data_IF_659186958021
#
_entry.id   IF_659186958021
#
_cell.length_a   1.000
_cell.length_b   1.000
_cell.length_c   1.000
_cell.angle_alpha   90.00
_cell.angle_beta   90.00
_cell.angle_gamma   90.00
#
_symmetry.space_group_name_H-M   'P 1'
#
loop_
_entity.id
_entity.type
_entity.pdbx_description
1 polymer ?
#
# COMPACT_ATOMS: atom_id res chain seq x y z
N UNK A 1 0.42 -12.39 37.92
CA UNK A 1 1.69 -12.46 36.78
C UNK A 1 1.12 -13.33 35.97
N UNK A 2 1.13 -14.15 35.58
CA UNK A 2 0.41 -14.79 33.82
C UNK A 2 -0.75 -14.09 33.63
N UNK A 3 -2.25 -13.73 34.86
CA UNK A 3 -3.41 -13.25 33.61
C UNK A 3 -2.98 -11.74 33.32
N UNK A 4 -1.53 -11.12 33.53
CA UNK A 4 -1.30 -9.73 32.83
C UNK A 4 -0.74 -10.08 31.72
N UNK A 5 0.20 -10.94 31.71
CA UNK A 5 0.96 -11.42 30.68
C UNK A 5 -0.34 -11.43 29.38
N UNK A 6 -1.03 -12.63 29.68
CA UNK A 6 -1.81 -12.79 28.72
C UNK A 6 -2.92 -12.13 28.10
N UNK A 7 -3.47 -10.85 29.28
CA UNK A 7 -4.26 -9.84 28.66
C UNK A 7 -2.83 -8.61 27.89
N UNK A 8 -2.02 -8.82 28.07
CA UNK A 8 -1.05 -7.66 27.25
C UNK A 8 -1.04 -8.30 26.04
N UNK A 9 -0.72 -9.93 25.78
CA UNK A 9 -0.18 -10.79 24.68
C UNK A 9 -1.73 -10.61 23.81
N UNK A 10 -2.77 -10.49 24.30
CA UNK A 10 -4.11 -10.45 23.36
C UNK A 10 -4.49 -9.23 22.98
N UNK A 11 -3.43 -7.76 23.80
CA UNK A 11 -4.01 -6.61 22.95
C UNK A 11 -2.89 -6.15 22.42
N UNK A 12 -1.63 -7.15 21.94
CA UNK A 12 -0.80 -6.74 21.36
C UNK A 12 -1.25 -7.03 19.48
N UNK A 13 -1.61 -7.67 18.88
CA UNK A 13 -2.14 -7.79 18.31
C UNK A 13 -3.43 -6.57 17.76
N UNK A 14 -4.29 -6.30 18.45
CA UNK A 14 -5.01 -5.43 18.22
C UNK A 14 -4.74 -3.74 18.19
N UNK A 15 -3.69 -3.89 19.19
CA UNK A 15 -2.95 -2.59 18.83
C UNK A 15 -1.91 -2.77 17.36
N UNK A 16 -1.40 -3.51 16.75
CA UNK A 16 -0.82 -3.76 15.82
C UNK A 16 -1.98 -3.68 14.47
N UNK A 17 -2.92 -4.12 14.62
CA UNK A 17 -3.96 -4.37 13.67
C UNK A 17 -4.22 -2.78 13.66
N UNK A 18 -4.93 -1.85 14.37
CA UNK A 18 -5.28 -0.77 14.49
C UNK A 18 -3.94 0.83 14.17
N UNK A 19 -2.54 0.09 14.20
CA UNK A 19 -1.71 0.70 13.97
C UNK A 19 -1.09 0.27 12.45
N UNK A 20 -1.95 -0.26 11.73
CA UNK A 20 -1.44 -0.79 10.42
C UNK A 20 -2.45 0.04 9.86
N UNK A 21 -3.67 -0.48 10.18
CA UNK A 21 -5.19 0.85 9.62
C UNK A 21 -4.73 2.19 9.70
N UNK A 22 -4.60 2.57 10.64
CA UNK A 22 -4.02 4.03 10.69
C UNK A 22 -3.04 4.26 9.47
N UNK A 23 -1.65 3.64 9.25
CA UNK A 23 -0.79 4.14 8.22
C UNK A 23 -1.06 3.15 7.35
N UNK A 24 -1.82 2.35 6.88
CA UNK A 24 -2.52 2.35 5.96
C UNK A 24 -3.84 3.20 4.92
N UNK A 25 -4.50 4.07 6.23
CA UNK A 25 -5.32 5.02 6.04
C UNK A 25 -4.64 6.89 5.59
N UNK A 26 -3.40 6.95 6.38
CA UNK A 26 -2.36 7.85 6.43
C UNK A 26 -1.79 7.71 4.88
N UNK A 27 -1.34 6.72 4.61
CA UNK A 27 -0.63 6.65 2.88
C UNK A 27 -1.57 6.70 1.76
N UNK A 28 -3.28 6.22 2.18
CA UNK A 28 -4.20 6.44 0.75
C UNK A 28 -5.04 7.88 1.52
N UNK A 29 -4.72 8.79 2.01
CA UNK A 29 -5.56 9.66 2.85
C UNK A 29 -5.06 10.82 1.84
N UNK A 30 -3.98 10.74 0.78
CA UNK A 30 -3.65 11.59 -0.23
C UNK A 30 -4.77 11.88 -1.71
N UNK A 31 -5.62 12.69 -1.70
CA UNK A 31 -6.66 13.03 -2.69
C UNK A 31 -6.08 12.43 -4.44
N UNK A 32 -6.09 11.36 -4.74
CA UNK A 32 -5.69 10.61 -5.23
C UNK A 32 -4.84 9.13 -5.62
N UNK A 33 -4.61 8.55 -6.77
CA UNK A 33 -4.25 7.25 -6.66
C UNK A 33 -3.12 7.53 -6.79
N UNK A 34 -1.61 6.52 -6.79
CA UNK A 34 -0.18 6.66 -7.37
C UNK A 34 0.03 6.71 -8.52
N UNK A 35 -1.16 6.19 -9.47
CA UNK A 35 -1.32 6.41 -11.02
C UNK A 35 -1.47 7.80 -11.59
N UNK A 36 -2.20 8.40 -10.56
CA UNK A 36 -2.17 10.28 -10.63
C UNK A 36 -1.61 10.96 -10.43
N UNK A 37 -0.87 10.59 -9.68
CA UNK A 37 0.73 11.52 -9.48
C UNK A 37 1.64 11.27 -10.27
N UNK A 38 1.87 9.91 -10.71
CA UNK A 38 2.58 9.04 -11.25
C UNK A 38 2.35 9.80 -13.00
N UNK A 39 1.17 9.94 -13.16
CA UNK A 39 1.03 10.81 -14.49
C UNK A 39 1.10 12.12 -14.78
N UNK A 40 0.53 13.11 -13.53
CA UNK A 40 1.28 14.03 -13.09
C UNK A 40 2.54 14.66 -13.79
N UNK A 41 3.41 13.49 -13.14
CA UNK A 41 5.38 13.78 -13.17
C UNK A 41 5.54 13.59 -14.39
N UNK A 42 4.60 12.32 -14.91
CA UNK A 42 5.32 12.10 -16.57
C UNK A 42 5.00 13.50 -17.83
N UNK A 43 3.44 14.00 -17.36
CA UNK A 43 3.28 14.78 -18.26
C UNK A 43 4.52 16.55 -17.68
N UNK A 44 4.44 16.58 -16.20
CA UNK A 44 5.73 17.61 -16.20
C UNK A 44 7.37 17.36 -16.99
N UNK A 45 7.19 15.96 -17.45
CA UNK A 45 8.52 15.72 -17.53
C UNK A 45 8.68 15.53 -19.58
N UNK A 46 7.45 16.17 -19.67
CA UNK A 46 7.10 16.32 -21.42
C UNK A 46 7.17 14.72 -21.96
N UNK A 47 6.24 13.41 -20.81
CA UNK A 47 5.90 12.00 -21.76
C UNK A 47 4.94 12.05 -21.82
N UNK A 48 4.29 11.76 -22.68
CA UNK A 48 2.40 11.14 -22.10
C UNK A 48 2.35 9.59 -21.72
N UNK A 49 1.74 9.10 -21.57
CA UNK A 49 1.32 7.43 -20.92
C UNK A 49 -0.42 7.47 -21.68
N UNK A 50 -0.38 6.42 -22.64
CA UNK A 50 -2.16 6.75 -23.08
C UNK A 50 -2.81 6.53 -21.93
N UNK A 51 -4.26 7.45 -22.02
CA UNK A 51 -5.73 6.81 -20.89
C UNK A 51 -5.72 5.15 -21.03
N UNK A 52 -5.46 4.59 -21.81
CA UNK A 52 -5.33 3.11 -22.20
C UNK A 52 -4.50 2.44 -21.19
N UNK A 53 -3.71 2.86 -21.54
CA UNK A 53 -2.31 2.43 -20.59
C UNK A 53 -2.71 3.01 -18.79
N UNK A 54 -2.53 3.58 -18.72
CA UNK A 54 -3.39 4.20 -17.08
C UNK A 54 -4.10 3.38 -16.76
N UNK A 55 -5.48 2.96 -17.08
CA UNK A 55 -6.60 1.89 -17.31
C UNK A 55 -5.88 0.41 -16.77
N UNK A 56 -5.12 0.25 -17.46
CA UNK A 56 -4.40 -1.12 -17.51
C UNK A 56 -3.59 -1.34 -16.15
N UNK A 57 -3.05 -0.32 -16.03
CA UNK A 57 -2.22 -0.17 -14.86
C UNK A 57 -3.00 -0.37 -13.70
N UNK A 58 -4.23 0.59 -13.70
CA UNK A 58 -4.94 0.74 -12.35
C UNK A 58 -5.81 -0.33 -12.20
N UNK A 59 -5.83 -1.41 -13.20
CA UNK A 59 -6.45 -3.18 -13.26
C UNK A 59 -5.42 -3.92 -12.73
N UNK A 60 -4.34 -3.91 -13.16
CA UNK A 60 -3.33 -4.53 -13.02
C UNK A 60 -2.78 -4.43 -11.40
N UNK A 61 -2.48 -2.98 -10.64
CA UNK A 61 -2.22 -2.82 -9.50
C UNK A 61 -3.78 -3.29 -8.75
N UNK A 62 -4.64 -3.07 -9.19
CA UNK A 62 -5.64 -3.26 -8.39
C UNK A 62 -6.40 -1.91 -7.46
N UNK A 63 -6.14 -1.07 -8.30
CA UNK A 63 -6.36 0.08 -7.90
C UNK A 63 -7.95 0.63 -7.54
N UNK A 64 -8.37 -0.14 -8.67
CA UNK A 64 -10.29 -0.19 -9.16
C UNK A 64 -10.89 -0.83 -8.05
N UNK A 65 -9.95 -1.67 -6.97
CA UNK A 65 -11.09 -2.69 -5.87
C UNK A 65 -11.06 -1.72 -5.24
N UNK A 66 -12.21 -2.22 -4.15
CA UNK A 66 -12.61 -1.43 -2.94
C UNK A 66 -11.76 -1.07 -1.76
N UNK A 67 -11.36 -0.46 -1.37
CA UNK A 67 -10.14 0.24 -0.27
C UNK A 67 -10.22 -0.99 0.93
N UNK A 68 -11.28 -1.95 1.33
CA UNK A 68 -10.88 -2.79 1.98
C UNK A 68 -10.06 -4.22 1.63
N UNK A 69 -10.31 -4.46 0.20
CA UNK A 69 -9.58 -4.89 -1.13
C UNK A 69 -8.28 -4.83 -0.82
N UNK A 70 -7.96 -3.90 -1.34
CA UNK A 70 -6.86 -3.78 -1.08
C UNK A 70 -6.09 -3.09 0.16
N UNK A 71 -6.48 -3.08 1.02
CA UNK A 71 -5.75 -3.31 2.27
C UNK A 71 -5.67 -4.98 3.19
N UNK A 72 -6.33 -5.58 2.77
CA UNK A 72 -6.68 -7.27 2.45
C UNK A 72 -5.40 -7.94 1.89
N UNK A 73 -5.35 -7.19 0.45
CA UNK A 73 -4.32 -7.88 -0.21
C UNK A 73 -3.06 -6.97 0.06
N UNK A 74 -2.93 -6.06 0.43
CA UNK A 74 -1.52 -5.25 1.05
C UNK A 74 -1.72 -6.40 2.58
N UNK A 75 -2.17 -6.34 3.27
CA UNK A 75 -1.98 -7.12 4.19
C UNK A 75 -1.47 -8.44 4.17
N UNK A 76 -1.91 -9.28 2.81
CA UNK A 76 -1.20 -10.63 2.71
C UNK A 76 -0.28 -10.46 2.55
N UNK A 77 0.52 -9.54 1.57
CA UNK A 77 1.35 -9.70 1.20
C UNK A 77 2.48 -8.97 2.18
N UNK A 78 2.48 -8.33 2.78
CA UNK A 78 2.82 -7.78 4.10
C UNK A 78 3.14 -9.38 4.75
N UNK A 79 2.71 -10.02 5.77
CA UNK A 79 2.69 -10.78 6.60
C UNK A 79 3.12 -12.39 5.52
N UNK A 80 3.59 -11.93 4.27
CA UNK A 80 4.04 -13.40 3.21
C UNK A 80 6.01 -12.73 3.25
N UNK A 81 5.91 -11.42 3.75
CA UNK A 81 7.33 -10.98 3.72
C UNK A 81 7.41 -10.44 2.19
N UNK A 82 6.21 -9.85 1.96
CA UNK A 82 6.37 -9.05 0.33
C UNK A 82 6.06 -7.72 0.96
N UNK A 83 7.29 -6.92 1.06
CA UNK A 83 6.87 -5.26 1.23
C UNK A 83 6.14 -4.28 -0.14
N UNK A 84 6.16 -5.87 -0.95
CA UNK A 84 5.52 -4.70 -2.60
C UNK A 84 6.74 -4.17 -3.30
N UNK A 85 6.22 -3.65 -4.76
CA UNK A 85 7.10 -2.86 -5.55
C UNK A 85 7.29 -1.27 -5.12
N UNK A 86 7.75 -0.83 -5.30
CA UNK A 86 8.35 0.46 -5.81
C UNK A 86 7.86 0.67 -6.87
N UNK A 87 6.57 1.27 -7.44
CA UNK A 87 6.07 1.94 -8.47
C UNK A 87 6.88 3.22 -9.27
N UNK A 88 7.70 3.80 -8.74
CA UNK A 88 8.50 4.77 -8.42
C UNK A 88 9.68 4.31 -9.02
N UNK A 89 10.89 3.34 -8.65
CA UNK A 89 11.40 2.96 -9.34
C UNK A 89 11.71 1.43 -9.90
N UNK A 90 10.42 1.08 -10.23
CA UNK A 90 10.31 -0.46 -10.48
C UNK A 90 11.37 -1.63 -9.53
N UNK A 91 11.51 -1.38 -8.65
CA UNK A 91 12.50 -2.47 -7.69
C UNK A 91 11.59 -2.74 -6.19
N UNK A 92 11.54 -4.06 -5.98
CA UNK A 92 11.02 -4.27 -4.42
C UNK A 92 11.94 -3.36 -3.46
N UNK A 93 10.10 -3.03 -2.41
CA UNK A 93 10.81 -1.94 -1.58
C UNK A 93 11.68 -2.36 -0.61
N UNK A 94 11.76 -3.70 -0.07
CA UNK A 94 12.88 -4.71 0.49
C UNK A 94 14.35 -4.64 0.02
N UNK A 95 14.68 -3.80 -0.99
CA UNK A 95 15.70 -3.65 -1.73
C UNK A 95 16.00 -2.08 -1.59
N UNK A 96 14.97 -1.13 -1.19
CA UNK A 96 15.14 0.34 -0.59
C UNK A 96 15.72 0.26 0.53
N UNK A 97 14.59 0.02 1.59
CA UNK A 97 14.89 0.09 2.69
C UNK A 97 16.02 -0.47 3.54
N UNK A 98 16.99 -1.83 2.96
CA UNK A 98 18.33 -1.84 3.49
C UNK A 98 17.95 -2.73 5.01
#
# INVERSE_FOLDING_TARGET
MTRFVLKRLLLLPVLLFLFSVAVFAIVQAPPGDFLTTYVATLASSGSSISAEQIEALRQEYGLDRPVWVQYLKWMQNLLSGNLGLSLEYQRPNAELIG
#
